data_IF_590050825531
#
_entry.id   IF_590050825531
#
_cell.length_a   1.000
_cell.length_b   1.000
_cell.length_c   1.000
_cell.angle_alpha   90.00
_cell.angle_beta   90.00
_cell.angle_gamma   90.00
#
_symmetry.space_group_name_H-M   'P 1'
#
loop_
_entity.id
_entity.type
_entity.pdbx_description
1 polymer ?
#
# COMPACT_ATOMS: atom_id res chain seq x y z
N UNK A 1 -9.52 18.19 -8.71
CA UNK A 1 -9.86 18.22 -7.26
C UNK A 1 -8.23 18.58 -6.52
N UNK A 2 -8.32 18.85 -5.87
CA UNK A 2 -7.13 19.65 -4.86
C UNK A 2 -7.15 18.61 -3.65
N UNK A 3 -5.73 17.47 -4.20
CA UNK A 3 -5.76 16.48 -3.50
C UNK A 3 -4.79 17.06 -2.33
N UNK A 4 -4.78 17.08 -1.00
CA UNK A 4 -4.39 17.83 0.37
C UNK A 4 -3.02 16.52 0.44
N UNK A 5 -1.74 16.97 0.84
CA UNK A 5 -0.90 16.10 0.82
C UNK A 5 -0.71 15.18 2.11
N UNK A 6 -0.77 14.08 2.41
CA UNK A 6 -0.82 13.24 3.49
C UNK A 6 0.40 12.94 4.25
N UNK A 7 0.14 13.95 5.50
CA UNK A 7 1.33 13.84 6.26
C UNK A 7 0.74 12.53 7.57
N UNK A 8 1.44 11.73 8.21
CA UNK A 8 1.16 10.54 9.03
C UNK A 8 2.80 10.07 9.44
N UNK A 9 2.54 9.91 10.88
CA UNK A 9 3.63 9.03 11.51
C UNK A 9 4.19 7.58 11.35
N UNK A 10 4.88 7.28 11.18
CA UNK A 10 5.21 5.71 11.37
C UNK A 10 3.78 4.87 12.14
N UNK A 11 3.67 5.32 13.34
CA UNK A 11 2.75 4.76 14.34
C UNK A 11 1.26 4.53 13.73
N UNK A 12 0.87 5.89 13.05
CA UNK A 12 -0.57 5.97 12.59
C UNK A 12 -0.71 5.17 11.06
N UNK A 13 0.67 5.28 10.29
CA UNK A 13 0.25 3.94 9.35
C UNK A 13 0.21 2.68 9.65
N UNK A 14 1.37 2.43 10.42
CA UNK A 14 1.37 1.36 10.71
C UNK A 14 -0.19 0.28 11.81
N UNK A 15 -0.57 1.48 12.41
CA UNK A 15 -2.50 0.88 12.54
C UNK A 15 -3.12 0.85 11.59
N UNK A 16 -2.87 1.39 10.37
CA UNK A 16 -3.81 1.64 9.35
C UNK A 16 -3.63 0.59 8.14
N UNK A 17 -2.34 0.14 8.14
CA UNK A 17 -1.44 -0.80 6.97
C UNK A 17 -1.45 -1.76 7.27
N UNK A 18 -1.81 -2.95 6.50
CA UNK A 18 -1.53 -4.37 6.79
C UNK A 18 0.32 -4.38 7.08
N UNK A 19 0.96 -5.31 7.95
CA UNK A 19 2.26 -5.41 8.00
C UNK A 19 2.91 -5.51 7.01
N UNK A 20 2.52 -6.39 5.72
CA UNK A 20 3.12 -6.38 4.34
C UNK A 20 3.28 -5.22 3.85
N UNK A 21 2.10 -4.24 3.64
CA UNK A 21 1.73 -3.20 3.22
C UNK A 21 2.67 -1.64 4.05
N UNK A 22 2.87 -2.02 5.70
CA UNK A 22 3.93 -1.44 5.84
C UNK A 22 5.27 -1.31 5.41
N UNK A 23 5.45 -2.79 5.37
CA UNK A 23 6.86 -3.11 4.99
C UNK A 23 7.60 -2.90 3.75
N UNK A 24 5.95 -2.67 2.47
CA UNK A 24 6.61 -1.81 0.92
C UNK A 24 6.66 -0.90 1.12
N UNK A 25 5.63 -0.20 1.62
CA UNK A 25 5.63 1.21 1.19
C UNK A 25 6.59 2.44 2.29
N UNK A 26 6.88 1.57 3.89
CA UNK A 26 7.15 2.45 4.31
C UNK A 26 8.85 2.19 5.03
N UNK A 27 9.22 1.31 4.31
CA UNK A 27 10.93 0.70 4.58
C UNK A 27 10.88 -0.34 3.28
N UNK A 28 10.85 -0.20 2.15
CA UNK A 28 11.16 -0.30 0.74
C UNK A 28 10.80 -1.95 0.87
N UNK A 29 10.14 -2.62 1.18
CA UNK A 29 10.41 -3.82 1.57
C UNK A 29 9.69 -4.28 -0.51
N UNK A 30 9.63 -5.83 -0.63
CA UNK A 30 9.60 -6.21 -1.73
C UNK A 30 8.55 -7.36 -0.85
N UNK A 31 7.26 -7.71 -1.79
CA UNK A 31 6.61 -8.65 -1.52
C UNK A 31 7.05 -10.13 -2.51
N UNK A 32 6.61 -11.08 -2.03
CA UNK A 32 7.36 -12.04 -2.45
C UNK A 32 6.69 -12.22 -3.94
N UNK A 33 7.59 -13.12 -5.11
CA UNK A 33 6.70 -12.96 -5.90
C UNK A 33 5.29 -13.82 -6.34
N UNK A 34 4.62 -13.32 -6.89
CA UNK A 34 3.12 -13.93 -7.10
C UNK A 34 2.07 -14.41 -5.76
N UNK A 35 2.33 -13.43 -5.08
CA UNK A 35 1.55 -13.52 -3.77
C UNK A 35 0.65 -12.34 -3.31
N UNK A 36 0.84 -11.01 -3.92
CA UNK A 36 0.05 -9.80 -3.92
C UNK A 36 -1.12 -10.25 -4.31
N UNK A 37 -2.49 -9.33 -3.98
CA UNK A 37 -3.78 -9.78 -3.56
C UNK A 37 -3.88 -9.36 -5.39
N UNK A 38 -3.46 -8.08 -6.01
CA UNK A 38 -3.36 -8.17 -7.06
C UNK A 38 -2.64 -8.57 -8.48
N UNK A 39 -2.00 -9.76 -7.85
CA UNK A 39 -0.97 -10.53 -9.01
C UNK A 39 -1.60 -11.25 -9.78
N UNK A 40 -2.77 -11.41 -9.89
CA UNK A 40 -3.63 -12.02 -11.07
C UNK A 40 -5.06 -10.87 -11.77
N UNK A 41 -4.95 -10.36 -11.09
CA UNK A 41 -5.97 -9.11 -11.36
C UNK A 41 -6.12 -8.75 -13.05
N UNK A 42 -7.65 -8.69 -13.04
CA UNK A 42 -7.29 -8.19 -14.51
C UNK A 42 -8.63 -7.42 -15.06
N UNK A 43 -9.82 -7.28 -13.81
CA UNK A 43 -10.87 -6.43 -14.18
C UNK A 43 -10.52 -4.89 -14.08
N UNK A 44 -11.54 -4.32 -14.83
CA UNK A 44 -11.24 -2.65 -15.27
C UNK A 44 -11.55 -2.25 -14.19
N UNK A 45 -10.46 -0.92 -13.76
CA UNK A 45 -10.43 -0.25 -12.46
C UNK A 45 -9.69 1.15 -12.49
N UNK A 46 -9.59 1.22 -11.51
CA UNK A 46 -8.21 2.23 -11.20
C UNK A 46 -7.77 1.87 -9.32
N UNK A 47 -6.63 1.38 -9.31
CA UNK A 47 -5.83 1.18 -8.14
C UNK A 47 -5.91 2.75 -7.32
N UNK A 48 -6.54 2.65 -6.23
CA UNK A 48 -5.81 3.38 -5.19
C UNK A 48 -5.63 2.98 -3.97
N UNK A 49 -4.69 3.80 -3.48
CA UNK A 49 -4.29 3.70 -2.29
C UNK A 49 -5.56 4.09 -0.90
#
# INVERSE_FOLDING_TARGET
MNRAKITKTDQEMKAELTPLQFEVTRKHGTERAFIGEYADHHEDGVYTK
#
